data_IF_568515831327
#
_entry.id   IF_568515831327
#
_cell.length_a   1.000
_cell.length_b   1.000
_cell.length_c   1.000
_cell.angle_alpha   90.00
_cell.angle_beta   90.00
_cell.angle_gamma   90.00
#
_symmetry.space_group_name_H-M   'P 1'
#
loop_
_entity.id
_entity.type
_entity.pdbx_description
1 polymer ?
#
# COMPACT_ATOMS: atom_id res chain seq x y z
N UNK A 1 -12.10 -24.97 -14.16
CA UNK A 1 -12.23 -24.38 -13.03
C UNK A 1 -10.63 -23.87 -13.39
N UNK A 2 -11.34 -22.06 -13.70
CA UNK A 2 -9.81 -20.83 -13.49
C UNK A 2 -9.45 -21.09 -12.16
N UNK A 3 -8.05 -21.50 -11.79
CA UNK A 3 -7.90 -20.85 -11.07
C UNK A 3 -7.05 -19.39 -10.90
N UNK A 4 -7.99 -18.54 -10.11
CA UNK A 4 -7.50 -17.22 -10.29
C UNK A 4 -5.70 -17.29 -9.45
N UNK A 5 -5.08 -17.29 -10.23
CA UNK A 5 -3.80 -17.00 -9.36
C UNK A 5 -3.67 -15.33 -9.24
N UNK A 6 -3.56 -14.76 -8.11
CA UNK A 6 -3.67 -13.52 -7.50
C UNK A 6 -2.37 -13.15 -7.76
N UNK A 7 -1.74 -12.64 -9.17
CA UNK A 7 -0.19 -11.72 -9.62
C UNK A 7 -0.26 -11.03 -8.71
N UNK A 8 0.98 -10.95 -7.51
CA UNK A 8 1.56 -10.37 -6.76
C UNK A 8 1.71 -9.07 -7.33
N UNK A 9 0.94 -8.32 -6.81
CA UNK A 9 0.81 -6.80 -7.74
C UNK A 9 2.29 -6.28 -7.53
N UNK A 10 2.94 -5.73 -8.49
CA UNK A 10 4.23 -5.26 -8.55
C UNK A 10 4.89 -4.36 -7.81
N UNK A 11 6.10 -4.63 -7.91
CA UNK A 11 6.53 -4.18 -6.20
C UNK A 11 6.41 -2.56 -6.49
N UNK A 12 6.07 -1.91 -7.36
CA UNK A 12 5.97 -0.49 -7.38
C UNK A 12 4.42 -0.69 -6.54
N UNK A 13 3.74 -1.05 -6.70
CA UNK A 13 2.12 -0.91 -6.09
C UNK A 13 2.04 -1.36 -4.50
N UNK A 14 3.20 -2.38 -4.27
CA UNK A 14 3.29 -3.20 -2.98
C UNK A 14 4.07 -1.78 -2.31
N UNK A 15 4.78 -1.15 -2.73
CA UNK A 15 6.15 -0.28 -2.36
C UNK A 15 4.87 0.92 -1.79
N UNK A 16 4.24 1.47 -2.81
CA UNK A 16 2.78 2.32 -2.68
C UNK A 16 1.56 1.88 -1.27
N UNK A 17 1.45 0.98 -1.07
CA UNK A 17 0.47 0.22 0.70
C UNK A 17 1.24 0.18 1.21
N UNK A 18 2.95 -0.17 1.28
CA UNK A 18 3.21 -0.07 2.11
C UNK A 18 3.78 1.56 2.94
N UNK A 19 4.68 2.26 2.47
CA UNK A 19 4.02 3.91 2.07
C UNK A 19 2.78 4.60 2.81
N UNK A 20 1.64 4.42 2.46
CA UNK A 20 0.63 4.59 2.84
C UNK A 20 0.00 4.14 4.23
N UNK A 21 0.81 3.20 4.86
CA UNK A 21 0.35 2.68 6.17
C UNK A 21 1.51 2.93 7.09
N UNK A 22 2.44 3.46 6.51
CA UNK A 22 3.99 3.84 7.64
C UNK A 22 4.25 4.89 7.41
N UNK A 23 4.68 5.44 8.50
CA UNK A 23 5.49 6.92 9.33
C UNK A 23 6.58 7.03 8.72
N UNK A 24 6.32 8.19 8.26
CA UNK A 24 7.76 9.00 7.31
C UNK A 24 8.67 9.27 8.39
N UNK A 25 10.09 8.76 7.66
CA UNK A 25 11.32 8.66 8.86
C UNK A 25 12.02 10.41 8.86
N UNK A 26 11.44 10.94 7.95
CA UNK A 26 11.88 12.13 7.91
C UNK A 26 11.15 13.16 8.40
N UNK A 27 9.72 13.20 9.20
CA UNK A 27 9.05 14.23 9.72
C UNK A 27 8.06 13.67 10.95
N UNK A 28 7.61 14.30 11.67
CA UNK A 28 6.84 13.62 12.57
C UNK A 28 5.34 13.57 12.97
N UNK A 29 5.15 14.67 11.95
CA UNK A 29 3.72 14.87 11.74
C UNK A 29 2.88 13.81 10.64
N UNK A 30 3.47 12.93 9.81
CA UNK A 30 3.04 12.04 8.48
C UNK A 30 3.36 10.61 8.69
N UNK A 31 1.87 10.27 8.93
CA UNK A 31 2.01 8.77 9.40
C UNK A 31 1.55 7.40 8.20
N UNK A 32 1.50 8.68 6.88
CA UNK A 32 1.26 7.92 6.01
C UNK A 32 1.49 8.58 4.51
N UNK A 33 1.71 7.49 3.31
CA UNK A 33 2.06 8.31 2.38
C UNK A 33 0.45 8.86 1.74
N UNK A 34 0.12 10.46 1.65
CA UNK A 34 -1.21 11.23 1.50
C UNK A 34 -0.68 11.95 0.58
N UNK A 35 -2.00 12.29 -0.62
CA UNK A 35 -1.15 13.81 -1.63
C UNK A 35 -1.67 14.78 -0.79
N UNK A 36 -1.26 15.92 -1.36
CA UNK A 36 -1.94 17.20 -0.82
C UNK A 36 -3.39 17.59 -0.48
N UNK A 37 -3.64 17.86 0.33
CA UNK A 37 -5.38 17.83 0.64
C UNK A 37 -5.82 19.00 0.08
N UNK A 38 -5.46 19.56 -1.08
CA UNK A 38 -5.92 20.47 -2.02
C UNK A 38 -6.60 19.29 -3.46
N UNK A 39 -5.81 18.18 -3.36
CA UNK A 39 -5.82 16.97 -4.39
C UNK A 39 -7.23 15.88 -4.00
N UNK A 40 -8.08 16.38 -5.00
CA UNK A 40 -8.75 14.75 -4.76
C UNK A 40 -9.22 13.70 -5.33
N UNK A 41 -8.71 12.62 -4.60
CA UNK A 41 -8.20 11.05 -5.36
C UNK A 41 -9.41 10.67 -5.64
N UNK A 42 -9.92 10.36 -6.43
CA UNK A 42 -10.96 9.12 -6.63
C UNK A 42 -10.53 7.34 -6.85
N UNK A 43 -11.38 6.59 -6.56
CA UNK A 43 -11.07 5.35 -6.84
C UNK A 43 -11.38 5.10 -8.30
N UNK A 44 -10.79 4.50 -9.22
CA UNK A 44 -10.90 4.06 -10.44
C UNK A 44 -11.54 2.67 -9.80
N UNK A 45 -13.16 3.70 -10.46
CA UNK A 45 -14.31 2.55 -10.54
C UNK A 45 -14.27 1.80 -11.75
N UNK A 46 -13.07 0.35 -11.46
CA UNK A 46 -13.48 -0.70 -12.25
C UNK A 46 -15.06 -1.83 -12.00
N UNK A 47 -16.16 -0.55 -12.11
CA UNK A 47 -17.22 -1.28 -12.26
C UNK A 47 -17.15 -2.35 -13.80
N UNK A 48 -18.29 -3.51 -13.58
CA UNK A 48 -18.44 -4.08 -14.51
C UNK A 48 -19.57 -3.78 -14.91
N UNK A 49 -19.80 -2.56 -15.15
CA UNK A 49 -21.59 -2.46 -15.82
C UNK A 49 -21.41 -0.98 -15.28
N UNK A 50 -20.65 -0.16 -16.25
CA UNK A 50 -21.66 1.33 -16.21
C UNK A 50 -20.89 2.16 -17.11
N UNK A 51 -20.15 2.00 -18.58
CA UNK A 51 -20.26 2.49 -19.76
C UNK A 51 -21.16 2.09 -20.56
N UNK A 52 -22.51 2.83 -20.41
CA UNK A 52 -23.58 2.80 -21.34
C UNK A 52 -23.59 3.67 -22.33
N UNK A 53 -22.48 3.76 -22.66
CA UNK A 53 -22.47 4.55 -24.56
C UNK A 53 -21.14 4.01 -25.57
N UNK A 54 -21.76 2.66 -26.40
CA UNK A 54 -20.84 2.70 -27.41
C UNK A 54 -19.80 1.13 -27.20
N UNK A 55 -20.82 0.28 -28.41
CA UNK A 55 -19.96 -0.51 -28.62
C UNK A 55 -19.01 0.03 -29.50
N UNK A 56 -17.82 -0.70 -29.38
CA UNK A 56 -16.81 -0.56 -30.03
C UNK A 56 -15.76 -1.91 -29.65
N UNK A 57 -16.55 -3.13 -30.22
CA UNK A 57 -15.38 -4.62 -29.99
C UNK A 57 -14.33 -3.86 -31.08
N UNK A 58 -12.99 -4.73 -30.46
CA UNK A 58 -11.96 -4.43 -31.55
C UNK A 58 -10.74 -2.96 -30.71
N UNK A 59 -10.22 -3.71 -29.40
CA UNK A 59 -8.62 -3.21 -29.65
C UNK A 59 -7.90 -4.30 -28.53
N UNK A 60 -7.11 -5.28 -29.13
CA UNK A 60 -6.27 -5.91 -27.67
C UNK A 60 -5.35 -4.70 -26.90
N UNK A 61 -6.09 -4.29 -26.28
CA UNK A 61 -4.95 -3.43 -25.20
C UNK A 61 -4.40 -4.92 -24.78
N UNK A 62 -2.97 -4.84 -24.61
CA UNK A 62 -2.13 -5.39 -23.41
C UNK A 62 -1.72 -4.10 -22.85
N UNK A 63 -3.24 -3.70 -22.39
CA UNK A 63 -2.90 -2.59 -21.43
C UNK A 63 -2.41 -2.69 -19.96
N UNK A 64 -0.84 -2.59 -20.20
CA UNK A 64 -0.18 -2.90 -18.29
C UNK A 64 -0.11 -0.99 -19.09
N UNK A 65 -1.21 -0.30 -19.13
CA UNK A 65 -0.67 1.22 -19.54
C UNK A 65 -1.51 1.87 -18.27
N UNK A 66 -2.31 0.91 -17.07
CA UNK A 66 -2.87 1.98 -15.96
C UNK A 66 -2.09 1.62 -14.67
N UNK A 67 -0.64 1.32 -14.60
CA UNK A 67 -0.27 1.26 -13.18
C UNK A 67 0.20 2.14 -13.42
N UNK A 68 0.25 3.92 -13.31
CA UNK A 68 1.03 4.50 -13.15
C UNK A 68 1.12 5.08 -11.42
N UNK A 69 1.99 4.94 -10.97
CA UNK A 69 1.98 5.29 -9.21
C UNK A 69 1.25 7.07 -9.24
N UNK A 70 0.02 6.85 -8.83
CA UNK A 70 -0.84 8.49 -8.68
C UNK A 70 -0.30 8.85 -7.81
N UNK A 71 0.56 8.87 -6.83
CA UNK A 71 1.01 9.17 -5.71
C UNK A 71 2.52 8.86 -5.56
N UNK A 72 3.40 9.66 -6.19
CA UNK A 72 4.92 9.51 -6.04
C UNK A 72 5.25 9.96 -4.70
N UNK A 73 4.47 11.63 -4.46
CA UNK A 73 5.31 12.69 -3.27
C UNK A 73 4.16 12.92 -2.19
N UNK A 74 4.39 12.74 -1.14
CA UNK A 74 3.43 12.69 -0.27
C UNK A 74 3.19 14.43 0.26
N UNK A 75 1.99 14.84 0.99
CA UNK A 75 1.62 15.85 1.50
C UNK A 75 3.17 16.51 2.19
N UNK A 76 3.78 15.69 2.79
CA UNK A 76 5.25 16.16 3.73
C UNK A 76 5.73 16.60 2.66
N UNK A 77 6.18 16.18 1.95
CA UNK A 77 7.28 16.59 0.76
C UNK A 77 8.24 15.30 0.33
N UNK A 78 7.58 13.86 0.99
CA UNK A 78 9.10 12.84 1.04
C UNK A 78 8.34 11.90 0.10
N UNK A 79 9.24 11.03 -0.59
CA UNK A 79 8.31 10.12 -1.51
C UNK A 79 8.52 8.90 -0.53
N UNK A 80 8.24 7.33 -1.62
CA UNK A 80 8.03 5.93 -1.20
C UNK A 80 8.77 5.74 -0.47
N UNK A 81 10.36 5.95 -0.61
CA UNK A 81 11.41 5.37 0.64
C UNK A 81 11.30 5.94 1.96
N UNK A 82 11.04 7.10 1.61
CA UNK A 82 11.06 7.94 3.35
C UNK A 82 9.43 7.43 4.27
N UNK A 83 8.51 6.84 3.79
CA UNK A 83 7.73 6.01 4.52
C UNK A 83 7.55 4.49 4.40
N UNK A 84 8.70 4.07 4.63
CA UNK A 84 9.51 2.68 4.87
C UNK A 84 9.32 1.88 3.72
N UNK A 85 9.01 1.48 2.55
CA UNK A 85 8.88 1.24 1.41
C UNK A 85 10.38 1.45 0.16
N UNK A 86 11.33 0.70 1.00
CA UNK A 86 12.34 0.48 0.63
C UNK A 86 13.07 -0.75 0.99
N UNK A 87 13.32 -1.47 -0.69
CA UNK A 87 13.41 -2.78 -0.19
C UNK A 87 15.12 -3.12 -0.27
N UNK A 88 15.80 -1.95 -0.45
CA UNK A 88 17.12 -2.50 -0.49
C UNK A 88 17.50 -2.34 1.72
N UNK A 89 16.70 -1.66 1.94
CA UNK A 89 16.64 -0.98 3.43
C UNK A 89 15.98 -2.28 4.21
N UNK A 90 14.36 -3.09 3.64
CA UNK A 90 13.99 -3.85 4.03
C UNK A 90 14.68 -5.03 4.07
N UNK A 91 14.75 -5.91 2.82
CA UNK A 91 15.27 -6.96 2.35
C UNK A 91 13.97 -7.46 1.52
N UNK A 92 14.29 -8.20 0.64
CA UNK A 92 12.75 -9.05 0.13
C UNK A 92 12.24 -9.40 0.64
N UNK A 93 12.33 -10.21 2.36
CA UNK A 93 11.67 -10.74 2.47
C UNK A 93 10.33 -10.19 3.29
N UNK A 94 11.54 -9.37 3.81
CA UNK A 94 10.53 -8.34 5.00
C UNK A 94 9.78 -7.31 4.35
N UNK A 95 10.09 -6.86 3.16
CA UNK A 95 9.45 -5.68 2.35
C UNK A 95 8.57 -6.87 1.95
N UNK A 96 8.03 -7.96 1.43
CA UNK A 96 7.03 -9.04 0.74
C UNK A 96 6.13 -9.23 2.13
N UNK A 97 6.40 -9.22 3.62
CA UNK A 97 5.82 -9.39 4.77
C UNK A 97 5.10 -8.37 5.01
N UNK A 98 5.43 -6.91 4.95
CA UNK A 98 4.67 -6.23 5.03
C UNK A 98 3.90 -5.40 4.09
N UNK A 99 4.07 -6.18 2.85
CA UNK A 99 3.53 -5.75 1.80
C UNK A 99 2.31 -6.55 1.86
N UNK A 100 1.93 -7.59 2.37
CA UNK A 100 0.61 -8.34 2.81
C UNK A 100 -0.19 -7.75 3.69
N UNK A 101 0.66 -7.12 4.55
CA UNK A 101 0.09 -6.48 5.57
C UNK A 101 -0.68 -5.10 5.03
N UNK A 102 0.18 -4.36 4.24
CA UNK A 102 -0.54 -2.82 3.65
C UNK A 102 -1.69 -3.43 3.00
N UNK A 103 -1.24 -4.60 1.78
CA UNK A 103 -2.90 -5.04 1.10
C UNK A 103 -3.93 -5.26 2.03
N UNK A 104 -3.41 -6.29 3.25
CA UNK A 104 -4.81 -6.90 4.14
C UNK A 104 -5.47 -4.83 4.57
N UNK A 105 -4.52 -4.44 4.89
CA UNK A 105 -5.03 -2.51 5.65
C UNK A 105 -5.79 -2.36 4.41
N UNK A 106 -5.67 -2.25 2.82
CA UNK A 106 -6.16 -1.44 2.28
C UNK A 106 -7.66 -2.49 1.89
N UNK A 107 -7.56 -3.50 1.76
CA UNK A 107 -9.00 -4.17 1.70
C UNK A 107 -9.59 -3.76 2.60
N UNK A 108 -9.44 -3.99 3.95
CA UNK A 108 -10.30 -3.95 5.15
C UNK A 108 -10.49 -2.29 5.39
N UNK A 109 -9.99 -1.27 4.81
CA UNK A 109 -10.45 -0.09 4.21
C UNK A 109 -11.17 0.54 3.76
N UNK A 110 -11.09 -0.72 2.20
CA UNK A 110 -11.93 -0.54 0.95
C UNK A 110 -13.24 -1.12 1.41
N UNK A 111 -13.44 -2.27 2.37
CA UNK A 111 -14.42 -2.66 2.50
C UNK A 111 -15.57 -2.24 3.48
N UNK A 112 -14.98 -0.67 4.16
CA UNK A 112 -15.56 -0.06 4.81
C UNK A 112 -15.63 1.30 4.12
N UNK A 113 -15.12 1.68 2.94
CA UNK A 113 -15.44 2.98 2.39
C UNK A 113 -14.76 3.89 2.80
N UNK A 114 -13.78 3.68 3.54
CA UNK A 114 -12.49 4.49 4.36
C UNK A 114 -11.07 3.96 3.33
N UNK A 115 -10.65 3.88 2.43
CA UNK A 115 -9.39 3.84 1.87
C UNK A 115 -8.86 4.88 1.37
N UNK A 116 -9.36 5.78 1.26
CA UNK A 116 -9.45 7.24 1.02
C UNK A 116 -9.33 8.30 2.11
N UNK A 117 -9.80 7.85 3.40
CA UNK A 117 -9.88 8.61 4.40
C UNK A 117 -8.42 8.24 5.19
N UNK A 118 -7.39 9.07 4.86
CA UNK A 118 -6.09 8.53 5.08
C UNK A 118 -5.80 9.20 6.60
N UNK A 119 -6.72 9.79 7.80
CA UNK A 119 -7.24 9.81 8.95
C UNK A 119 -7.91 9.10 9.42
N UNK A 120 -8.68 7.75 8.78
CA UNK A 120 -9.13 6.83 9.51
C UNK A 120 -7.92 6.41 10.52
N UNK A 121 -8.71 5.15 11.49
CA UNK A 121 -8.72 4.70 12.47
C UNK A 121 -9.26 4.05 13.21
N UNK A 122 -9.37 2.58 13.58
CA UNK A 122 -9.83 1.94 14.64
C UNK A 122 -9.21 0.42 15.32
N UNK A 123 -9.61 -0.55 16.39
CA UNK A 123 -9.26 -1.22 16.55
C UNK A 123 -8.04 -2.40 15.51
N UNK A 124 -8.85 -2.36 14.22
CA UNK A 124 -8.31 -3.83 13.67
C UNK A 124 -7.18 -2.78 12.80
N UNK A 125 -7.45 -1.66 12.31
CA UNK A 125 -6.28 -0.41 11.44
C UNK A 125 -5.41 -0.83 12.80
N UNK A 126 -5.44 -0.10 13.60
CA UNK A 126 -4.17 -0.27 14.36
C UNK A 126 -3.35 -1.50 15.08
N UNK A 127 -4.45 -2.73 14.53
CA UNK A 127 -3.83 -3.99 14.95
C UNK A 127 -2.89 -4.35 13.83
N UNK A 128 -3.23 -3.99 12.97
CA UNK A 128 -2.71 -4.43 11.35
C UNK A 128 -1.25 -3.38 11.53
N UNK A 129 -1.51 -2.01 11.22
CA UNK A 129 -0.43 -1.25 12.23
C UNK A 129 0.87 -1.51 12.64
N UNK A 130 0.51 -1.86 13.86
CA UNK A 130 1.46 -2.67 14.67
C UNK A 130 2.36 -4.00 13.51
N UNK A 131 1.82 -4.77 12.82
CA UNK A 131 2.57 -5.45 12.39
C UNK A 131 3.23 -4.83 10.90
N UNK A 132 3.18 -3.65 10.70
CA UNK A 132 3.63 -2.57 9.61
C UNK A 132 5.68 -2.79 9.91
N UNK A 133 5.55 -2.50 11.48
CA UNK A 133 7.25 -2.14 11.61
C UNK A 133 8.14 -3.36 11.40
N UNK A 134 9.01 -2.85 10.97
CA UNK A 134 10.21 -4.38 10.96
C UNK A 134 10.23 -4.77 12.05
N UNK A 135 10.27 -6.42 11.92
CA UNK A 135 10.91 -7.19 13.20
C UNK A 135 12.37 -6.51 13.52
N UNK A 136 12.55 -5.93 14.53
CA UNK A 136 13.81 -5.71 15.55
C UNK A 136 14.26 -6.64 15.92
N UNK A 137 15.01 -7.49 15.13
CA UNK A 137 15.84 -9.20 15.66
C UNK A 137 17.11 -9.19 16.44
N UNK A 138 16.91 -8.07 17.13
CA UNK A 138 17.71 -7.60 18.47
C UNK A 138 17.43 -8.15 20.04
N UNK A 139 16.20 -9.05 20.05
CA UNK A 139 16.73 -9.58 21.24
C UNK A 139 16.61 -11.19 20.97
N UNK A 140 17.90 -11.62 20.28
CA UNK A 140 18.79 -13.01 21.16
C UNK A 140 19.24 -12.50 22.14
N UNK A 141 17.78 -13.29 23.18
CA UNK A 141 18.27 -13.22 24.72
C UNK A 141 19.80 -13.85 24.65
N UNK A 142 21.05 -13.34 25.53
CA UNK A 142 21.75 -14.19 26.06
C UNK A 142 21.42 -15.76 26.39
N UNK A 143 21.57 -16.98 25.90
CA UNK A 143 21.86 -18.34 26.64
C UNK A 143 22.64 -17.84 27.66
N UNK A 144 22.20 -17.98 28.75
CA UNK A 144 23.02 -18.31 30.23
C UNK A 144 23.18 -19.60 29.87
N UNK A 145 24.72 -20.14 30.64
CA UNK A 145 25.53 -21.06 30.53
C UNK A 145 25.56 -20.84 32.21
N UNK A 146 24.83 -21.83 32.33
CA UNK A 146 24.90 -22.88 33.78
C UNK A 146 25.72 -24.38 33.75
#
# INVERSE_FOLDING_TARGET
MQQQVLYPASDSHIALKIARHSRCSRCECCYGLHPPPDLHVVLDDSSPGGSVLGDLDQYGSDDDEDTRPYLETCSCGHGIPEHGADENVLGINEFGRVGRVAVRLDELLQDRGKLLDFNYSDVDIQSLKRQMKPFNSSNSSPRASG
#
